data_IF_609002392871
#
_entry.id   IF_609002392871
#
_cell.length_a   1.000
_cell.length_b   1.000
_cell.length_c   1.000
_cell.angle_alpha   90.00
_cell.angle_beta   90.00
_cell.angle_gamma   90.00
#
_symmetry.space_group_name_H-M   'P 1'
#
loop_
_entity.id
_entity.type
_entity.pdbx_description
1 polymer ?
#
# COMPACT_ATOMS: atom_id res chain seq x y z
N UNK A 1 30.27 14.32 19.39
CA UNK A 1 29.96 14.16 18.06
C UNK A 1 29.11 12.67 18.07
N UNK A 2 27.75 12.45 17.98
CA UNK A 2 26.77 11.31 18.08
C UNK A 2 26.63 10.51 16.27
N UNK A 3 27.44 9.76 16.84
CA UNK A 3 27.20 8.60 15.38
C UNK A 3 25.80 8.33 15.81
N UNK A 4 25.05 8.35 14.19
CA UNK A 4 23.66 7.52 14.00
C UNK A 4 23.75 6.04 13.97
N UNK A 5 22.84 5.69 14.63
CA UNK A 5 23.14 4.01 14.97
C UNK A 5 22.47 3.54 13.48
N UNK A 6 22.88 2.65 12.76
CA UNK A 6 22.97 1.81 11.69
C UNK A 6 21.02 1.01 11.48
N UNK A 7 20.80 1.87 10.56
CA UNK A 7 19.08 0.96 10.85
C UNK A 7 19.24 -0.71 10.08
N UNK A 8 19.02 -1.81 11.01
CA UNK A 8 19.50 -2.94 10.42
C UNK A 8 17.59 -3.55 10.42
N UNK A 9 17.44 -3.97 8.89
CA UNK A 9 16.66 -4.80 8.41
C UNK A 9 16.20 -5.50 9.59
N UNK A 10 14.42 -6.06 9.57
CA UNK A 10 14.23 -7.86 10.22
C UNK A 10 14.27 -8.53 9.29
N UNK A 11 14.67 -9.47 9.62
CA UNK A 11 14.08 -11.12 9.04
C UNK A 11 13.54 -11.29 8.03
N UNK A 12 12.11 -10.76 8.66
CA UNK A 12 10.57 -10.45 8.11
C UNK A 12 10.37 -9.58 8.14
N UNK A 13 9.67 -9.09 7.16
CA UNK A 13 9.18 -7.56 6.65
C UNK A 13 7.74 -7.42 7.66
N UNK A 14 7.34 -6.49 7.98
CA UNK A 14 6.14 -6.24 8.82
C UNK A 14 5.87 -4.93 8.31
N UNK A 15 4.34 -4.63 8.11
CA UNK A 15 3.35 -3.68 7.39
C UNK A 15 3.26 -2.71 8.94
N UNK A 16 4.55 -2.00 9.02
CA UNK A 16 3.65 -0.93 10.13
C UNK A 16 3.69 0.28 9.92
N UNK A 17 2.43 0.61 10.50
CA UNK A 17 1.94 1.81 9.50
C UNK A 17 1.94 3.12 10.46
N UNK A 18 2.94 4.45 9.65
CA UNK A 18 3.00 5.22 9.23
C UNK A 18 3.67 5.64 8.13
N UNK A 19 3.98 5.16 6.87
CA UNK A 19 4.96 5.59 6.25
C UNK A 19 4.62 5.42 4.86
N UNK A 20 3.56 6.29 4.00
CA UNK A 20 3.16 6.05 2.65
C UNK A 20 2.95 7.50 1.97
N UNK A 21 3.73 8.36 2.18
CA UNK A 21 3.63 9.61 2.13
C UNK A 21 2.06 9.86 1.07
N UNK A 22 1.69 10.51 0.14
CA UNK A 22 0.43 10.63 -0.29
C UNK A 22 -0.47 10.16 -0.91
N UNK A 23 -0.09 8.32 -1.15
CA UNK A 23 -0.80 7.05 -1.06
C UNK A 23 -0.81 6.22 -0.04
N UNK A 24 -0.16 6.64 1.19
CA UNK A 24 -0.60 6.20 2.67
C UNK A 24 -1.66 5.20 2.65
N UNK A 25 -2.97 5.90 2.59
CA UNK A 25 -4.56 5.42 2.07
C UNK A 25 -4.79 4.19 1.50
N UNK A 26 -4.17 4.55 0.37
CA UNK A 26 -4.37 3.25 -0.58
C UNK A 26 -3.40 2.13 -0.49
N UNK A 27 -1.77 2.27 -0.43
CA UNK A 27 -0.89 1.21 -0.47
C UNK A 27 -1.53 0.15 0.85
N UNK A 28 -1.27 -0.74 0.15
CA UNK A 28 -1.69 -2.05 1.16
C UNK A 28 -0.41 -3.38 0.79
N UNK A 29 -0.35 -4.43 1.38
CA UNK A 29 0.84 -5.59 1.17
C UNK A 29 -0.16 -6.42 0.61
N UNK A 30 -1.42 -6.37 0.59
CA UNK A 30 -2.39 -7.78 0.05
C UNK A 30 -3.21 -7.00 -1.20
N UNK A 31 -3.49 -7.66 -2.36
CA UNK A 31 -4.74 -7.19 -3.50
C UNK A 31 -5.85 -7.46 -2.95
N UNK A 32 -6.74 -7.43 -3.78
CA UNK A 32 -7.60 -7.43 -3.00
C UNK A 32 -9.35 -6.28 -3.19
N UNK A 33 -10.30 -7.00 -3.68
CA UNK A 33 -11.47 -6.10 -3.89
C UNK A 33 -11.12 -5.35 -2.38
N UNK A 34 -11.59 -4.27 -2.31
CA UNK A 34 -12.21 -3.61 -1.15
C UNK A 34 -13.76 -3.24 -0.78
N UNK A 35 -14.17 -3.53 -1.77
CA UNK A 35 -15.95 -2.98 -1.96
C UNK A 35 -16.43 -3.76 -3.24
N UNK A 36 -17.70 -3.87 -3.03
CA UNK A 36 -18.39 -4.50 -4.28
C UNK A 36 -18.89 -3.36 -5.02
N UNK A 37 -18.44 -3.56 -6.19
CA UNK A 37 -18.75 -2.09 -7.32
C UNK A 37 -18.80 -2.32 -8.32
N UNK A 38 -20.58 -2.44 -9.14
CA UNK A 38 -20.67 -2.92 -10.57
C UNK A 38 -19.79 -1.87 -11.49
N UNK A 39 -19.14 -1.96 -12.36
CA UNK A 39 -19.03 -1.05 -13.76
C UNK A 39 -20.30 -0.49 -14.55
N UNK A 40 -20.37 0.46 -14.87
CA UNK A 40 -21.32 0.87 -15.74
C UNK A 40 -20.83 0.34 -17.48
N UNK A 41 -22.06 -0.40 -17.77
CA UNK A 41 -22.26 -0.99 -19.32
C UNK A 41 -22.56 0.44 -20.29
N UNK A 42 -21.75 0.58 -21.27
CA UNK A 42 -21.73 1.23 -22.38
C UNK A 42 -22.53 0.60 -23.64
N UNK A 43 -23.21 1.09 -24.71
CA UNK A 43 -23.90 1.09 -25.70
C UNK A 43 -22.90 0.13 -26.65
N UNK A 44 -22.00 0.25 -26.87
CA UNK A 44 -21.04 0.31 -28.04
C UNK A 44 -20.47 -0.82 -27.54
N UNK A 45 -20.18 -1.89 -28.46
CA UNK A 45 -18.95 -3.22 -27.95
C UNK A 45 -17.42 -2.67 -27.81
N UNK A 46 -16.47 -3.41 -27.75
CA UNK A 46 -15.07 -3.06 -27.42
C UNK A 46 -14.43 -3.06 -28.84
#
# INVERSE_FOLDING_TARGET
>A
MTTPTEYVPPAVWTWSAPNGGQFANINRPTAGATQDQELPVGQHPL
#
